data_IF_152397717877
#
_entry.id   IF_152397717877
#
_cell.length_a   1.000
_cell.length_b   1.000
_cell.length_c   1.000
_cell.angle_alpha   90.00
_cell.angle_beta   90.00
_cell.angle_gamma   90.00
#
_symmetry.space_group_name_H-M   'P 1'
#
loop_
_entity.id
_entity.type
_entity.pdbx_description
1 polymer ?
#
# COMPACT_ATOMS: atom_id res chain seq x y z
N UNK A 1 6.29 -3.69 12.11
CA UNK A 1 6.48 -2.19 12.31
C UNK A 1 7.12 -1.87 11.37
N UNK A 2 6.91 -0.44 10.90
CA UNK A 2 7.34 0.66 9.88
C UNK A 2 8.71 0.65 9.98
N UNK A 3 9.77 -0.03 9.30
CA UNK A 3 11.15 0.84 8.97
C UNK A 3 11.84 1.88 8.64
N UNK A 4 12.63 2.35 8.95
CA UNK A 4 12.99 4.05 8.89
C UNK A 4 13.77 3.68 7.31
N UNK A 5 14.28 2.71 6.79
CA UNK A 5 14.32 2.47 5.55
C UNK A 5 13.71 2.62 4.55
N UNK A 6 12.57 2.09 4.78
CA UNK A 6 10.78 1.91 3.95
C UNK A 6 10.83 3.56 3.67
N UNK A 7 10.54 4.28 5.05
CA UNK A 7 10.34 5.63 4.77
C UNK A 7 11.85 6.87 4.11
N UNK A 8 12.75 6.32 4.43
CA UNK A 8 14.13 6.60 3.57
C UNK A 8 13.99 6.27 2.15
N UNK A 9 13.50 5.55 1.56
CA UNK A 9 13.52 4.51 -0.07
C UNK A 9 12.63 5.39 -0.51
N UNK A 10 11.66 5.49 0.09
CA UNK A 10 9.89 6.59 -0.61
C UNK A 10 10.57 8.08 -0.79
N UNK A 11 11.27 8.48 0.48
CA UNK A 11 11.81 9.74 0.42
C UNK A 11 13.17 10.10 -0.72
N UNK A 12 13.98 9.08 -1.31
CA UNK A 12 14.50 9.38 -2.11
C UNK A 12 14.04 9.04 -3.56
N UNK A 13 12.85 8.30 -3.72
CA UNK A 13 12.18 7.58 -4.88
C UNK A 13 11.81 9.15 -5.43
N UNK A 14 11.00 9.64 -4.57
CA UNK A 14 10.39 11.31 -4.52
C UNK A 14 11.27 12.49 -4.85
N UNK A 15 12.55 12.54 -5.07
CA UNK A 15 13.63 12.58 -5.40
C UNK A 15 14.10 12.72 -6.93
N UNK A 16 13.78 11.14 -7.01
CA UNK A 16 14.84 10.10 -8.11
C UNK A 16 13.81 9.45 -8.79
N UNK A 17 12.30 10.18 -9.11
CA UNK A 17 11.45 9.20 -9.46
C UNK A 17 11.54 9.02 -11.27
N UNK A 18 12.58 8.36 -11.67
CA UNK A 18 12.59 7.15 -12.75
C UNK A 18 13.19 5.77 -12.91
N UNK A 19 13.19 5.33 -14.08
CA UNK A 19 13.04 4.27 -14.42
C UNK A 19 14.26 3.67 -14.05
N UNK A 20 15.36 4.29 -14.21
CA UNK A 20 17.26 3.76 -14.30
C UNK A 20 17.44 3.87 -12.85
N UNK A 21 16.94 5.04 -11.90
CA UNK A 21 16.93 4.77 -10.39
C UNK A 21 16.58 3.89 -9.99
N UNK A 22 15.18 3.57 -10.25
CA UNK A 22 14.84 2.87 -9.76
C UNK A 22 15.39 1.33 -9.51
N UNK A 23 15.44 0.86 -11.06
CA UNK A 23 16.02 -0.76 -11.03
C UNK A 23 17.51 -0.53 -10.72
N UNK A 24 18.23 0.51 -10.25
CA UNK A 24 19.59 0.40 -9.43
C UNK A 24 19.21 0.46 -8.08
N UNK A 25 17.87 0.78 -7.86
CA UNK A 25 17.67 0.55 -6.27
C UNK A 25 16.81 -0.54 -5.88
N UNK A 26 16.50 -1.68 -7.19
CA UNK A 26 15.46 -2.71 -6.85
C UNK A 26 15.43 -2.77 -5.48
N UNK A 27 16.76 -3.50 -4.73
CA UNK A 27 16.81 -4.08 -4.04
C UNK A 27 15.77 -3.17 -2.52
N UNK A 28 16.17 -1.92 -2.17
CA UNK A 28 15.79 -1.70 -1.24
C UNK A 28 14.06 -1.44 -1.23
N UNK A 29 13.71 -1.24 -3.00
CA UNK A 29 12.77 -1.49 -3.51
C UNK A 29 11.98 -2.96 -2.73
N UNK A 30 12.57 -3.87 -2.53
CA UNK A 30 11.96 -4.63 -2.09
C UNK A 30 12.18 -5.14 -0.82
N UNK A 31 13.05 -4.74 -0.22
CA UNK A 31 13.13 -4.66 1.77
C UNK A 31 11.85 -3.90 2.03
N UNK A 32 11.66 -2.81 1.13
CA UNK A 32 10.48 -1.63 1.46
C UNK A 32 8.92 -2.55 1.36
N UNK A 33 9.12 -3.35 0.33
CA UNK A 33 7.76 -4.10 0.04
C UNK A 33 7.77 -4.93 0.80
N UNK A 34 8.88 -5.76 1.40
CA UNK A 34 9.00 -6.81 2.76
C UNK A 34 8.41 -6.44 3.59
N UNK A 35 8.78 -5.66 4.10
CA UNK A 35 8.13 -4.70 5.21
C UNK A 35 7.08 -4.38 5.16
N UNK A 36 6.47 -3.51 4.62
CA UNK A 36 5.06 -3.42 4.30
C UNK A 36 4.21 -4.53 4.12
N UNK A 37 4.83 -5.69 3.69
CA UNK A 37 3.69 -6.85 3.62
C UNK A 37 3.88 -7.57 5.29
N UNK A 38 5.15 -7.02 5.99
CA UNK A 38 4.85 -7.71 7.40
C UNK A 38 4.17 -7.01 8.08
N UNK A 39 4.41 -5.53 7.96
CA UNK A 39 2.97 -4.64 8.71
C UNK A 39 2.17 -4.85 8.33
N UNK A 40 1.25 -5.33 7.04
CA UNK A 40 0.49 -6.27 6.70
C UNK A 40 -0.87 -6.89 7.16
N UNK A 41 0.92 -8.18 7.36
CA UNK A 41 0.31 -9.46 8.47
C UNK A 41 0.26 -9.20 9.69
N UNK A 42 0.85 -8.04 10.37
CA UNK A 42 0.19 -8.10 11.53
C UNK A 42 -0.41 -7.33 11.92
N UNK A 43 -1.52 -6.64 11.00
CA UNK A 43 -2.12 -5.63 11.16
C UNK A 43 -3.49 -6.63 11.04
N UNK A 44 -3.69 -7.32 9.92
CA UNK A 44 -4.72 -8.70 9.60
C UNK A 44 -4.81 -9.57 11.21
N UNK A 45 -3.16 -10.04 11.36
CA UNK A 45 -4.01 -11.30 12.35
C UNK A 45 -4.02 -10.76 13.91
N UNK A 46 -3.80 -9.24 13.83
CA UNK A 46 -4.74 -8.34 15.21
C UNK A 46 -6.26 -8.44 14.67
N UNK A 47 -6.40 -7.79 13.94
CA UNK A 47 -7.51 -7.12 13.76
C UNK A 47 -8.34 -8.07 13.12
N UNK A 48 -8.04 -9.74 12.65
CA UNK A 48 -8.57 -11.00 12.53
C UNK A 48 -9.16 -11.11 14.12
N UNK A 49 -8.98 -10.77 15.09
CA UNK A 49 -9.70 -11.27 16.36
C UNK A 49 -11.06 -10.52 16.73
N UNK A 50 -11.22 -9.68 15.75
CA UNK A 50 -12.38 -8.75 15.94
C UNK A 50 -13.47 -8.69 14.72
N UNK A 51 -12.93 -9.18 13.64
CA UNK A 51 -13.74 -8.97 12.48
C UNK A 51 -12.61 -10.66 11.86
N UNK A 52 -13.41 -11.76 12.03
CA UNK A 52 -12.78 -12.86 11.66
C UNK A 52 -12.80 -13.07 9.85
N UNK A 53 -13.74 -12.28 9.49
CA UNK A 53 -13.84 -12.44 7.93
C UNK A 53 -12.93 -11.46 6.69
N UNK A 54 -11.70 -10.94 7.68
CA UNK A 54 -10.62 -10.40 6.98
C UNK A 54 -9.15 -12.08 7.54
N UNK A 55 -9.46 -12.60 8.08
CA UNK A 55 -8.81 -13.10 8.39
C UNK A 55 -7.72 -14.74 7.32
N UNK A 56 -8.19 -15.01 6.39
CA UNK A 56 -8.30 -15.67 5.19
C UNK A 56 -7.22 -14.71 4.58
N UNK A 57 -7.10 -13.33 4.10
CA UNK A 57 -6.64 -12.43 3.62
C UNK A 57 -5.37 -12.77 3.52
N UNK A 58 -4.60 -12.93 2.18
CA UNK A 58 -3.08 -12.49 2.15
C UNK A 58 -2.73 -11.10 2.15
N UNK A 59 -1.77 -10.86 2.61
CA UNK A 59 -1.21 -9.57 2.87
C UNK A 59 -0.63 -8.99 1.66
N UNK A 60 0.27 -9.82 1.00
CA UNK A 60 0.77 -9.61 -0.53
C UNK A 60 -0.58 -9.43 -1.44
N UNK A 61 -1.70 -9.94 -1.44
CA UNK A 61 -2.67 -9.78 -2.40
C UNK A 61 -3.61 -7.98 -1.84
N UNK A 62 -2.99 -8.01 -1.07
CA UNK A 62 -3.75 -6.44 0.06
C UNK A 62 -2.84 -5.39 -0.39
N UNK A 63 -1.30 -5.52 -1.08
CA UNK A 63 -0.94 -4.55 -1.32
C UNK A 63 -1.17 -3.85 -3.03
N UNK A 64 -0.88 -2.61 -3.29
CA UNK A 64 -1.20 -1.91 -4.44
C UNK A 64 0.26 -2.19 -5.52
N UNK A 65 0.18 -1.94 -6.31
CA UNK A 65 0.98 -1.42 -7.37
C UNK A 65 1.99 -0.42 -6.91
N UNK A 66 3.56 -0.33 -7.01
CA UNK A 66 3.85 0.79 -6.85
C UNK A 66 4.09 1.71 -8.72
N UNK A 67 3.99 1.13 -9.83
CA UNK A 67 4.18 1.85 -10.47
C UNK A 67 2.59 2.50 -10.54
N UNK A 68 2.55 3.71 -11.31
CA UNK A 68 1.74 4.94 -11.87
C UNK A 68 1.30 4.72 -12.76
N UNK A 69 -0.16 4.79 -13.11
CA UNK A 69 -0.84 4.67 -14.24
C UNK A 69 -1.19 6.73 -14.81
N UNK A 70 -0.17 6.73 -15.86
CA UNK A 70 0.25 7.86 -16.30
C UNK A 70 -0.09 8.41 -17.78
N UNK A 71 -1.16 7.61 -18.01
CA UNK A 71 -1.64 7.51 -19.45
C UNK A 71 -2.32 8.83 -19.42
N UNK A 72 -3.53 9.42 -18.10
CA UNK A 72 -4.51 10.24 -18.57
C UNK A 72 -3.87 11.67 -16.89
N UNK A 73 -2.66 11.04 -16.75
CA UNK A 73 -2.31 12.02 -15.23
C UNK A 73 -1.40 13.08 -16.60
N UNK A 74 -1.29 14.43 -15.50
CA UNK A 74 -0.18 15.44 -15.50
C UNK A 74 1.02 15.44 -15.33
N UNK A 75 1.12 14.72 -13.99
CA UNK A 75 2.37 13.64 -13.62
C UNK A 75 3.21 12.71 -14.30
N UNK A 76 3.83 12.81 -14.95
CA UNK A 76 4.34 11.64 -15.88
C UNK A 76 5.30 10.86 -14.80
N UNK A 77 5.20 10.41 -13.56
CA UNK A 77 6.55 10.10 -12.67
C UNK A 77 5.87 8.51 -13.21
N UNK A 78 6.80 7.73 -13.62
CA UNK A 78 6.37 6.22 -13.22
C UNK A 78 5.96 5.36 -12.48
N UNK A 79 6.10 6.47 -11.33
CA UNK A 79 6.32 5.16 -9.93
C UNK A 79 5.64 6.62 -8.72
N UNK A 80 4.85 5.65 -7.73
CA UNK A 80 4.09 6.44 -6.69
C UNK A 80 5.09 6.74 -5.48
N UNK A 81 5.12 7.81 -4.85
CA UNK A 81 5.92 8.07 -3.76
C UNK A 81 5.32 7.71 -2.63
N UNK A 82 4.52 6.84 -2.57
CA UNK A 82 3.61 5.82 -1.13
C UNK A 82 3.87 4.63 -1.22
N UNK A 83 3.53 3.53 -0.65
CA UNK A 83 3.09 2.70 -0.65
C UNK A 83 1.42 2.23 0.10
N UNK A 84 0.77 2.10 -0.83
CA UNK A 84 -0.99 1.47 -0.49
C UNK A 84 -1.21 0.12 0.11
N UNK A 85 -2.05 -0.13 0.99
CA UNK A 85 -2.59 -1.31 1.48
C UNK A 85 -3.91 -1.26 1.06
N UNK A 86 -4.98 -2.08 0.68
CA UNK A 86 -6.49 -1.86 0.87
C UNK A 86 -6.82 -3.81 1.22
N UNK A 87 -7.47 -3.46 2.43
CA UNK A 87 -7.94 -4.82 2.40
C UNK A 87 -9.71 -4.81 3.14
N UNK A 88 -10.83 -6.11 2.52
CA UNK A 88 -11.68 -5.85 2.74
C UNK A 88 -12.25 -7.67 2.92
N UNK A 89 -13.37 -8.38 3.53
CA UNK A 89 -13.85 -9.12 3.38
C UNK A 89 -13.89 -9.83 1.99
N UNK A 90 -14.24 -9.30 1.32
CA UNK A 90 -14.15 -9.70 0.12
C UNK A 90 -12.93 -9.55 -0.95
N UNK A 91 -11.84 -9.84 -0.13
CA UNK A 91 -10.40 -8.80 -0.73
C UNK A 91 -10.28 -7.47 -1.36
N UNK A 92 -9.55 -7.86 -2.11
CA UNK A 92 -8.91 -6.02 -2.67
C UNK A 92 -10.27 -5.07 -3.98
N UNK A 93 -10.92 -6.33 -4.22
CA UNK A 93 -11.76 -6.69 -5.16
C UNK A 93 -13.34 -6.49 -5.01
N UNK A 94 -13.47 -6.66 -3.70
CA UNK A 94 -14.80 -6.85 -2.74
C UNK A 94 -15.35 -5.18 -2.63
N UNK A 95 -17.01 -5.39 -2.59
CA UNK A 95 -17.76 -4.36 -2.52
C UNK A 95 -18.30 -4.00 -1.65
N UNK A 96 -17.35 -4.63 -0.20
CA UNK A 96 -17.49 -4.10 1.04
C UNK A 96 -16.62 -3.01 2.07
N UNK A 97 -17.30 -2.92 2.91
CA UNK A 97 -16.38 -1.80 3.25
C UNK A 97 -14.64 -2.24 3.76
N UNK A 98 -13.72 -1.77 3.40
CA UNK A 98 -12.45 -1.85 3.88
C UNK A 98 -11.95 -1.27 4.79
N UNK A 99 -10.57 -1.37 4.77
CA UNK A 99 -9.53 -0.32 5.97
C UNK A 99 -8.14 -0.05 4.66
N UNK A 100 -7.79 0.90 4.48
CA UNK A 100 -6.97 1.40 3.83
C UNK A 100 -5.58 1.93 4.87
N UNK A 101 -4.16 1.57 4.42
CA UNK A 101 -3.29 2.28 5.23
C UNK A 101 -2.49 2.85 3.82
N UNK A 102 -1.84 4.20 4.30
CA UNK A 102 -1.32 4.95 3.67
C UNK A 102 -0.09 5.29 4.20
N UNK A 103 1.27 4.56 3.34
CA UNK A 103 2.65 5.09 4.07
C UNK A 103 3.25 5.78 3.00
N UNK A 104 3.88 7.00 3.24
CA UNK A 104 4.17 8.23 2.71
C UNK A 104 5.26 9.31 4.21
N UNK A 105 6.68 9.01 3.47
CA UNK A 105 6.95 10.20 4.34
C UNK A 105 6.38 11.52 4.14
N UNK A 106 5.57 11.83 5.94
CA UNK A 106 5.41 13.42 5.98
C UNK A 106 3.48 12.79 5.83
N UNK A 107 3.41 12.28 4.66
CA UNK A 107 1.91 12.42 4.46
C UNK A 107 0.93 10.64 4.63
N UNK A 108 1.86 9.87 5.67
CA UNK A 108 0.77 8.71 6.25
C UNK A 108 -0.40 8.57 6.80
N UNK A 109 -1.21 8.11 6.27
CA UNK A 109 -2.80 8.18 6.57
C UNK A 109 -3.25 6.75 6.90
N UNK A 110 -4.19 6.55 8.06
CA UNK A 110 -5.07 5.54 7.62
C UNK A 110 -6.47 6.27 7.49
N UNK A 111 -7.74 4.81 6.17
CA UNK A 111 -8.86 5.75 6.48
C UNK A 111 -9.99 4.28 6.63
N UNK A 112 -10.90 4.39 6.49
CA UNK A 112 -12.23 3.25 6.16
C UNK A 112 -13.07 3.48 5.85
N UNK A 113 -13.94 2.57 4.77
CA UNK A 113 -15.11 3.10 4.36
C UNK A 113 -15.77 2.40 2.71
N UNK A 114 -16.90 1.96 2.09
CA UNK A 114 -17.42 1.91 1.43
C UNK A 114 -17.27 2.54 0.13
N UNK A 115 -16.95 2.50 -0.96
CA UNK A 115 -17.14 2.95 -2.28
C UNK A 115 -18.20 2.86 -2.58
N UNK A 116 -18.98 4.45 -3.04
CA UNK A 116 -20.48 4.13 -3.43
C UNK A 116 -21.83 2.90 -2.58
N UNK A 117 -21.64 3.12 -1.47
CA UNK A 117 -22.73 2.25 -0.67
C UNK A 117 -24.17 2.36 -1.98
N UNK A 118 -24.43 0.93 -1.65
CA UNK A 118 -26.20 0.69 -2.21
C UNK A 118 -26.79 1.83 -1.71
N UNK A 119 -28.03 2.52 -1.76
CA UNK A 119 -29.21 3.35 -1.09
C UNK A 119 -29.47 2.07 -0.49
N UNK A 120 -30.16 3.14 0.80
CA UNK A 120 -30.43 2.10 1.78
C UNK A 120 -31.71 1.81 1.36
#
# INVERSE_FOLDING_TARGET
>A
MIQQATLQFLKSLKKNNKKEWFDANRSKYDSAKKNIEELTAGIISRLSKTDESIAHLQPKECMFRINRDVRFSKNKAPYKTNMGVYFSKGGKKGVQAGYYFHVEPGASFIAGGLWMPMAP
#
